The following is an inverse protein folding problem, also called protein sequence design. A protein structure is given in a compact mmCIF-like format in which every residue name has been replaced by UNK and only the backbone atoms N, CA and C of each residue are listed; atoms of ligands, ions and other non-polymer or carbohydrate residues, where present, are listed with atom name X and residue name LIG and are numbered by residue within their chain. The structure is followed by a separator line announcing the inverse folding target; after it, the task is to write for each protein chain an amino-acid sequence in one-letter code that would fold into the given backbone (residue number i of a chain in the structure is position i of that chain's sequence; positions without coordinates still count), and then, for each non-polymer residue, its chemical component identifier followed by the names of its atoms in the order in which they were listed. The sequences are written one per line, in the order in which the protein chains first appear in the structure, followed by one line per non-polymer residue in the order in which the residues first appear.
data_IF_960595039673
#
_entry.id   IF_960595039673
#
_cell.length_a   1.000
_cell.length_b   1.000
_cell.length_c   1.000
_cell.angle_alpha   90.00
_cell.angle_beta   90.00
_cell.angle_gamma   90.00
#
_symmetry.space_group_name_H-M   'P 1'
#
loop_
_entity.id
_entity.type
_entity.pdbx_description
1 polymer ?
#
# COMPACT_ATOMS: atom_id res chain seq x y z
N UNK A 1 0.67 24.16 16.40
CA UNK A 1 -0.21 23.00 15.53
C UNK A 1 -1.87 22.96 16.73
N UNK A 2 -2.55 22.22 16.28
CA UNK A 2 -3.39 22.19 16.77
C UNK A 2 -3.78 21.05 17.60
N UNK A 3 -3.77 20.32 18.95
CA UNK A 3 -3.97 19.02 19.50
C UNK A 3 -4.09 17.72 18.49
N UNK A 4 -5.36 18.14 17.83
CA UNK A 4 -5.80 17.36 17.03
C UNK A 4 -4.57 16.90 15.75
N UNK A 5 -3.70 17.97 15.19
CA UNK A 5 -3.11 17.45 14.39
C UNK A 5 -2.02 16.81 14.86
N UNK A 6 -1.28 17.26 16.31
CA UNK A 6 -0.36 16.46 16.71
C UNK A 6 -0.31 15.10 16.97
N UNK A 7 -1.28 14.90 17.05
CA UNK A 7 -2.12 13.44 17.23
C UNK A 7 -2.30 12.84 16.02
N UNK A 8 -2.49 13.57 14.74
CA UNK A 8 -2.54 12.50 13.62
C UNK A 8 -1.38 12.91 13.05
N UNK A 9 -0.26 13.76 13.54
CA UNK A 9 1.05 13.85 12.97
C UNK A 9 1.72 12.73 13.38
N UNK A 10 1.62 11.99 14.95
CA UNK A 10 1.88 10.99 15.55
C UNK A 10 2.04 9.73 15.08
N UNK A 11 2.46 8.97 14.04
CA UNK A 11 2.48 7.57 14.25
C UNK A 11 3.20 6.65 15.03
N UNK A 12 3.07 6.14 15.87
CA UNK A 12 4.09 5.53 16.83
C UNK A 12 4.59 3.80 16.61
N UNK A 13 3.62 3.24 15.47
CA UNK A 13 3.37 2.00 15.19
C UNK A 13 4.51 2.11 13.92
N UNK A 14 5.58 0.62 14.47
CA UNK A 14 6.01 -0.01 13.58
C UNK A 14 5.38 -1.29 13.20
N UNK A 15 5.43 -1.41 11.92
CA UNK A 15 4.64 -2.50 11.34
C UNK A 15 5.95 -3.93 10.97
N UNK A 16 5.19 -4.86 9.73
CA UNK A 16 6.29 -5.76 9.38
C UNK A 16 5.58 -6.30 7.88
N UNK A 17 6.27 -6.42 7.18
CA UNK A 17 6.16 -7.41 5.66
C UNK A 17 5.71 -8.50 6.15
N UNK A 18 4.60 -9.31 6.45
CA UNK A 18 4.15 -10.40 6.28
C UNK A 18 4.14 -11.44 4.75
N UNK A 19 3.71 -10.61 3.80
CA UNK A 19 3.82 -11.30 2.74
C UNK A 19 4.14 -10.34 1.38
N UNK A 20 5.03 -10.61 0.16
CA UNK A 20 5.23 -9.74 -0.72
C UNK A 20 5.35 -10.70 -1.94
N UNK A 21 4.27 -10.69 -2.92
CA UNK A 21 3.70 -10.75 -4.46
C UNK A 21 4.33 -10.08 -5.31
N UNK A 22 4.67 -10.58 -6.13
CA UNK A 22 5.06 -9.71 -7.84
C UNK A 22 3.98 -10.25 -9.11
N UNK A 23 3.17 -9.58 -10.22
CA UNK A 23 2.61 -10.20 -11.27
C UNK A 23 3.31 -9.79 -12.33
N UNK A 24 4.29 -11.16 -13.44
CA UNK A 24 4.62 -10.58 -14.29
C UNK A 24 4.18 -9.88 -15.70
N UNK A 25 3.24 -10.10 -15.74
CA UNK A 25 2.26 -9.93 -16.47
C UNK A 25 0.77 -9.61 -16.29
N UNK A 26 0.03 -8.67 -17.69
CA UNK A 26 -1.35 -8.85 -17.15
C UNK A 26 -2.27 -9.94 -16.91
N UNK A 27 -2.88 -10.10 -15.89
CA UNK A 27 -3.96 -11.11 -15.96
C UNK A 27 -3.29 -12.36 -15.44
N UNK A 28 -2.05 -12.24 -15.42
CA UNK A 28 -1.14 -13.84 -14.63
C UNK A 28 -1.87 -13.90 -12.85
N UNK A 29 -1.57 -15.29 -12.33
CA UNK A 29 -1.39 -15.39 -11.37
C UNK A 29 -0.29 -13.94 -10.74
N UNK A 30 -0.11 -13.72 -8.98
CA UNK A 30 0.53 -13.60 -8.45
C UNK A 30 1.30 -14.72 -7.78
N UNK A 31 3.25 -14.39 -8.08
CA UNK A 31 4.24 -15.27 -7.95
C UNK A 31 4.69 -14.74 -6.06
N UNK A 32 4.25 -15.02 -5.53
CA UNK A 32 4.64 -14.91 -4.01
C UNK A 32 6.70 -15.27 -4.13
N UNK A 33 7.20 -14.24 -3.19
CA UNK A 33 8.67 -13.84 -3.65
C UNK A 33 9.02 -13.58 -2.03
N UNK A 34 10.26 -14.11 -1.38
CA UNK A 34 10.89 -13.46 -0.09
C UNK A 34 11.55 -12.11 -0.21
N UNK A 35 11.78 -11.61 -1.16
CA UNK A 35 12.24 -10.62 -1.32
C UNK A 35 11.72 -9.62 -2.69
N UNK A 36 12.13 -8.49 -2.80
CA UNK A 36 11.84 -7.32 -4.03
C UNK A 36 12.79 -6.53 -4.01
N UNK A 37 13.22 -5.90 -5.02
CA UNK A 37 13.66 -5.17 -5.18
C UNK A 37 12.76 -3.88 -5.90
N UNK A 38 12.45 -2.30 -5.17
CA UNK A 38 11.85 -2.01 -5.32
C UNK A 38 12.57 -0.62 -6.02
N UNK A 39 12.42 -0.55 -7.56
CA UNK A 39 12.91 0.54 -7.63
C UNK A 39 12.26 2.37 -8.49
N UNK A 40 12.98 2.60 -8.15
CA UNK A 40 12.07 4.63 -8.59
C UNK A 40 11.61 4.41 -10.16
N UNK A 41 10.69 5.13 -10.00
CA UNK A 41 9.86 5.05 -11.55
C UNK A 41 9.33 3.71 -12.16
N UNK A 42 9.60 2.48 -11.64
CA UNK A 42 9.50 1.49 -11.87
C UNK A 42 8.69 0.10 -11.58
N UNK A 43 8.32 1.01 -9.80
CA UNK A 43 7.79 0.03 -9.29
C UNK A 43 8.50 -1.11 -8.94
N UNK A 44 8.37 -2.50 -8.49
CA UNK A 44 8.58 -3.75 -7.80
C UNK A 44 9.39 -4.45 -9.24
N UNK A 45 10.58 -4.94 -9.09
CA UNK A 45 10.92 -5.92 -10.16
C UNK A 45 10.67 -7.08 -10.26
N UNK A 46 10.36 -7.79 -11.24
CA UNK A 46 9.21 -8.63 -11.95
C UNK A 46 7.46 -8.29 -11.55
N UNK A 47 7.18 -7.08 -11.25
CA UNK A 47 5.78 -7.09 -10.91
C UNK A 47 5.37 -5.63 -12.72
N UNK A 48 4.26 -6.36 -13.06
CA UNK A 48 3.50 -5.44 -14.46
C UNK A 48 2.94 -4.12 -14.06
N UNK A 49 3.63 -3.53 -13.65
CA UNK A 49 3.85 -2.05 -13.62
C UNK A 49 3.94 -1.03 -14.71
N UNK A 50 3.03 0.27 -14.57
CA UNK A 50 3.39 0.60 -15.89
C UNK A 50 4.59 1.42 -15.60
N UNK A 51 6.22 1.55 -16.04
CA UNK A 51 7.07 2.47 -15.49
C UNK A 51 6.49 3.89 -16.05
N UNK A 52 7.02 4.93 -15.02
CA UNK A 52 7.00 6.41 -15.69
C UNK A 52 6.95 7.44 -14.61
N UNK A 53 7.58 8.40 -14.71
CA UNK A 53 7.18 9.31 -13.17
C UNK A 53 5.83 9.92 -13.04
N UNK A 54 4.96 9.34 -14.11
CA UNK A 54 3.29 9.81 -13.89
C UNK A 54 2.49 8.67 -13.16
N UNK A 55 3.45 7.89 -13.02
CA UNK A 55 2.99 6.25 -12.52
C UNK A 55 2.95 6.34 -11.29
N UNK A 56 1.60 6.81 -10.35
CA UNK A 56 1.54 7.01 -9.05
C UNK A 56 0.87 5.51 -8.11
N UNK A 57 0.94 4.79 -9.16
CA UNK A 57 0.51 3.06 -8.64
C UNK A 57 1.74 2.38 -8.60
N UNK A 58 2.80 2.61 -8.11
CA UNK A 58 3.90 1.76 -8.24
C UNK A 58 3.61 0.86 -7.18
N UNK A 59 3.50 0.66 -6.00
CA UNK A 59 3.39 -0.24 -5.09
C UNK A 59 1.90 -0.95 -4.68
N UNK A 60 1.52 -1.31 -4.16
CA UNK A 60 0.36 -2.04 -3.41
C UNK A 60 0.15 -2.39 -2.45
N UNK A 61 -0.04 -1.99 -1.06
CA UNK A 61 0.23 -2.26 0.04
C UNK A 61 -1.69 -2.63 0.62
N UNK A 62 -1.32 -3.94 2.01
CA UNK A 62 -2.60 -4.28 2.43
C UNK A 62 -2.67 -4.56 3.38
N UNK A 63 -3.27 -4.01 4.64
CA UNK A 63 -3.55 -4.85 6.27
C UNK A 63 -3.16 -6.01 6.28
N UNK A 64 -2.62 -6.60 7.04
CA UNK A 64 -2.35 -8.15 7.60
C UNK A 64 -3.91 -8.35 7.86
N UNK A 65 -4.35 -7.72 8.92
CA UNK A 65 -5.49 -7.99 9.71
C UNK A 65 -6.30 -8.03 9.04
N UNK A 66 -6.39 -6.97 8.17
CA UNK A 66 -8.01 -6.94 7.16
C UNK A 66 -8.37 -8.11 5.89
N UNK A 67 -7.53 -9.24 5.85
CA UNK A 67 -7.62 -10.41 5.28
C UNK A 67 -8.52 -11.07 6.06
N UNK A 68 -8.32 -11.08 7.21
CA UNK A 68 -9.65 -11.83 8.34
C UNK A 68 -11.04 -10.89 8.22
N UNK A 69 -10.87 -9.31 8.06
CA UNK A 69 -12.36 -9.22 7.90
C UNK A 69 -12.72 -8.96 6.70
N UNK A 70 -11.81 -8.80 5.51
CA UNK A 70 -12.78 -8.98 4.21
C UNK A 70 -13.17 -10.20 4.16
N UNK A 71 -12.45 -11.63 4.26
CA UNK A 71 -13.42 -13.22 4.60
C UNK A 71 -14.57 -12.98 5.57
N UNK A 72 -14.33 -12.22 6.51
CA UNK A 72 -16.05 -12.41 7.49
C UNK A 72 -16.87 -11.80 6.52
N UNK A 73 -16.55 -10.60 6.36
CA UNK A 73 -17.51 -10.22 5.46
C UNK A 73 -18.00 -10.60 4.34
N UNK A 74 -17.70 -11.87 3.86
CA UNK A 74 -17.61 -12.65 2.20
C UNK A 74 -18.23 -14.02 3.02
N UNK A 75 -18.50 -14.67 3.99
CA UNK A 75 -19.00 -15.53 5.31
C UNK A 75 -17.94 -16.47 4.81
N UNK A 76 -16.25 -16.55 4.76
CA UNK A 76 -15.39 -17.33 4.57
C UNK A 76 -14.87 -17.85 5.96
N UNK A 77 -14.35 -19.16 6.30
CA UNK A 77 -13.95 -19.44 7.35
C UNK A 77 -12.38 -19.06 7.75
N UNK A 78 -11.64 -18.49 6.43
CA UNK A 78 -10.42 -18.39 6.27
C UNK A 78 -9.70 -16.96 5.96
N UNK A 79 -8.91 -16.29 6.55
CA UNK A 79 -8.40 -15.18 6.04
C UNK A 79 -8.38 -15.11 4.32
N UNK A 80 -8.38 -14.06 3.78
CA UNK A 80 -8.49 -14.07 2.49
C UNK A 80 -6.71 -14.16 1.83
N UNK A 81 -6.75 -14.86 0.92
CA UNK A 81 -4.97 -15.01 0.57
C UNK A 81 -4.90 -13.57 -0.11
N UNK A 82 -3.36 -12.79 0.28
CA UNK A 82 -3.59 -11.41 -0.08
C UNK A 82 -2.90 -11.55 -1.79
N UNK A 83 -2.38 -12.69 -2.59
CA UNK A 83 -2.59 -12.93 -3.89
C UNK A 83 -4.15 -12.98 -4.62
N UNK A 84 -4.63 -13.29 -3.78
CA UNK A 84 -6.10 -13.11 -4.22
C UNK A 84 -6.69 -11.62 -4.64
N UNK A 85 -6.17 -10.69 -3.70
CA UNK A 85 -6.86 -9.73 -3.86
C UNK A 85 -5.84 -8.84 -4.20
N UNK A 86 -4.16 -9.19 -4.94
CA UNK A 86 -4.07 -8.90 -6.21
C UNK A 86 -3.29 -7.59 -5.37
N UNK A 87 -2.44 -7.39 -4.37
CA UNK A 87 -1.42 -6.45 -3.74
C UNK A 87 -0.18 -6.87 -3.49
N UNK A 88 0.93 -6.23 -3.52
CA UNK A 88 2.16 -6.48 -3.84
C UNK A 88 2.92 -6.87 -2.11
N UNK A 89 2.46 -6.19 -1.35
CA UNK A 89 3.04 -6.27 -0.31
C UNK A 89 1.73 -6.25 1.28
N UNK A 90 1.67 -7.39 1.77
CA UNK A 90 0.85 -7.17 2.92
C UNK A 90 1.64 -7.18 4.15
N UNK A 91 1.30 -6.10 5.40
CA UNK A 91 1.83 -5.60 6.43
C UNK A 91 1.02 -5.44 7.56
N UNK A 92 1.28 -5.99 8.57
CA UNK A 92 0.74 -6.00 9.78
C UNK A 92 1.77 -4.65 10.84
N UNK A 93 0.74 -4.57 11.70
CA UNK A 93 1.14 -3.79 13.06
C UNK A 93 1.11 -2.51 12.80
N UNK A 94 0.83 -2.15 12.09
CA UNK A 94 0.38 -0.42 11.34
C UNK A 94 -0.21 -0.21 10.14
N UNK A 95 -1.45 0.56 10.88
CA UNK A 95 -2.32 0.90 10.30
C UNK A 95 -2.04 1.91 8.94
N UNK A 96 -2.07 1.40 7.44
CA UNK A 96 -1.83 1.79 6.79
C UNK A 96 -2.58 3.14 6.07
N UNK A 97 -3.90 3.15 7.13
CA UNK A 97 -4.83 4.68 6.81
C UNK A 97 -4.17 5.38 7.28
N UNK A 98 -2.56 5.51 8.61
CA UNK A 98 -2.48 6.82 9.11
C UNK A 98 -1.14 7.23 7.96
N UNK A 99 -0.80 6.38 7.13
CA UNK A 99 0.45 7.07 5.90
C UNK A 99 -0.43 7.50 5.37
N UNK A 100 -1.56 7.98 5.10
CA UNK A 100 -2.01 8.75 4.11
C UNK A 100 -1.48 10.26 3.77
N UNK A 101 -0.71 10.39 2.73
CA UNK A 101 0.21 11.67 2.25
C UNK A 101 1.68 11.80 3.00
N UNK A 102 2.12 10.63 3.20
CA UNK A 102 3.00 10.33 4.23
C UNK A 102 4.32 9.61 3.33
N UNK A 103 5.10 9.94 3.53
CA UNK A 103 6.86 9.04 3.55
C UNK A 103 6.69 7.76 4.55
N UNK A 104 7.12 6.35 4.41
CA UNK A 104 7.48 5.21 5.05
C UNK A 104 8.52 4.99 4.78
N UNK A 105 9.15 4.07 5.43
CA UNK A 105 10.37 3.10 4.57
C UNK A 105 10.06 1.76 4.92
N UNK A 106 9.96 1.11 4.12
CA UNK A 106 10.26 -1.03 4.11
C UNK A 106 11.35 -1.18 3.41
N UNK A 107 12.30 -2.16 4.71
CA UNK A 107 13.24 -2.35 4.89
C UNK A 107 14.30 -1.06 4.20
N UNK A 108 15.05 -1.03 2.85
CA UNK A 108 15.78 -0.43 2.45
C UNK A 108 15.40 0.83 1.36
N UNK A 109 13.86 0.50 1.09
CA UNK A 109 13.30 1.27 0.12
C UNK A 109 12.23 2.28 0.99
N UNK A 110 12.47 3.64 0.53
CA UNK A 110 11.76 4.87 0.69
C UNK A 110 10.54 4.62 -0.12
N UNK A 111 9.42 4.91 0.09
CA UNK A 111 8.20 4.93 -0.41
C UNK A 111 7.22 6.19 -0.04
N UNK A 112 6.23 6.92 -0.52
CA UNK A 112 5.07 7.73 -0.26
C UNK A 112 3.45 6.98 -0.85
N UNK A 113 3.07 7.17 0.14
CA UNK A 113 1.57 6.86 -0.40
C UNK A 113 1.27 8.25 -1.02
N UNK A 114 0.06 7.42 -2.42
CA UNK A 114 -0.59 8.43 -3.45
C UNK A 114 -1.99 8.21 -3.31
N UNK A 115 -2.42 6.81 -2.37
CA UNK A 115 -3.85 6.69 -2.79
C UNK A 115 -4.25 5.45 -1.90
N UNK A 116 -5.42 5.18 -1.91
CA UNK A 116 -6.30 4.55 -1.50
C UNK A 116 -6.52 3.41 -2.94
N UNK A 117 -6.13 2.06 -2.57
CA UNK A 117 -6.16 1.09 -3.44
C UNK A 117 -7.80 0.89 -3.23
N UNK A 118 -8.61 1.39 -4.03
CA UNK A 118 -10.20 0.64 -3.98
C UNK A 118 -9.83 -0.34 -4.81
N UNK A 119 -11.51 -0.98 -4.19
CA UNK A 119 -11.92 -2.08 -5.03
C UNK A 119 -12.02 -1.98 -6.32
N UNK A 120 -12.31 -2.93 -7.60
CA UNK A 120 -12.74 -2.87 -8.54
C UNK A 120 -13.69 -3.83 -9.07
N UNK A 121 -14.26 -3.49 -10.11
CA UNK A 121 -15.22 -4.09 -10.68
C UNK A 121 -14.72 -6.51 -11.03
N UNK A 122 -13.58 -6.12 -11.50
CA UNK A 122 -12.73 -7.31 -11.75
C UNK A 122 -12.82 -8.03 -9.86
N UNK A 123 -12.75 -7.56 -9.41
CA UNK A 123 -12.85 -8.77 -7.98
C UNK A 123 -13.87 -9.02 -7.58
N UNK A 124 -14.87 -8.78 -7.72
CA UNK A 124 -16.08 -9.04 -7.83
C UNK A 124 -16.27 -9.71 -8.89
N UNK A 125 -16.12 -9.74 -9.89
CA UNK A 125 -16.10 -10.94 -10.99
C UNK A 125 -15.16 -12.40 -10.73
N UNK A 126 -14.16 -12.12 -9.82
CA UNK A 126 -12.93 -12.99 -9.91
C UNK A 126 -13.52 -13.96 -8.36
N UNK A 127 -14.05 -12.99 -7.31
CA UNK A 127 -14.23 -13.91 -5.57
C UNK A 127 -15.79 -13.35 -5.66
N UNK A 128 -16.73 -13.46 -6.66
CA UNK A 128 -18.06 -13.40 -6.39
C UNK A 128 -18.79 -11.77 -5.79
N UNK A 129 -20.28 -11.95 -6.14
CA UNK A 129 -20.79 -10.77 -5.39
C UNK A 129 -20.35 -10.75 -4.20
N UNK A 130 -20.32 -9.31 -3.96
CA UNK A 130 -20.03 -8.46 -2.47
C UNK A 130 -18.63 -8.38 -2.41
N UNK A 131 -17.80 -8.95 -2.99
CA UNK A 131 -16.20 -8.54 -2.88
C UNK A 131 -16.10 -6.97 -3.22
N UNK A 132 -16.19 -6.94 -3.79
CA UNK A 132 -16.46 -4.91 -3.79
C UNK A 132 -16.56 -4.26 -2.49
N UNK A 133 -18.35 -4.28 -2.03
CA UNK A 133 -18.65 -4.14 -0.88
C UNK A 133 -17.36 -4.14 0.08
N UNK A 134 -17.69 -5.29 0.45
CA UNK A 134 -16.28 -6.34 1.97
C UNK A 134 -15.00 -5.42 1.68
N UNK A 135 -14.56 -5.21 0.28
CA UNK A 135 -13.50 -4.34 0.10
C UNK A 135 -12.56 -2.79 0.39
N UNK A 136 -14.43 -2.42 0.44
CA UNK A 136 -14.61 -0.65 0.83
C UNK A 136 -13.93 -0.76 2.47
N UNK A 137 -12.74 0.51 2.08
CA UNK A 137 -12.26 0.87 3.61
C UNK A 137 -10.90 -0.18 3.89
N UNK A 138 -11.11 -1.38 2.92
CA UNK A 138 -10.11 -2.67 3.90
C UNK A 138 -9.00 -2.97 2.38
N UNK A 139 -9.47 -2.48 1.25
CA UNK A 139 -8.26 -2.36 -0.30
C UNK A 139 -7.06 -1.56 0.08
N UNK A 140 -6.17 -1.46 1.47
CA UNK A 140 -5.31 -1.03 1.59
C UNK A 140 -4.94 0.33 0.85
N UNK A 141 -3.51 0.54 0.45
CA UNK A 141 -2.86 1.58 -0.42
C UNK A 141 -2.26 1.19 -1.66
N UNK A 142 -1.80 2.24 -2.27
CA UNK A 142 -1.22 2.69 -3.03
C UNK A 142 -0.01 3.56 -2.84
N UNK A 143 1.41 3.35 -3.53
CA UNK A 143 2.61 4.05 -3.29
C UNK A 143 3.60 4.24 -4.45
N UNK A 144 4.02 5.24 -4.45
CA UNK A 144 5.30 5.40 -5.37
C UNK A 144 6.87 5.04 -4.81
N UNK A 145 7.38 4.93 -5.48
CA UNK A 145 8.56 4.56 -4.47
C UNK A 145 9.97 5.77 -4.98
N UNK A 146 10.51 6.32 -3.89
CA UNK A 146 10.95 7.78 -3.72
C UNK A 146 12.84 7.25 -3.65
N UNK A 147 12.80 6.16 -2.97
CA UNK A 147 14.55 5.74 -2.47
C UNK A 147 14.08 4.26 -2.97
N UNK A 148 15.02 3.42 -3.99
CA UNK A 148 14.82 2.26 -4.57
C UNK A 148 15.57 1.42 -3.35
N UNK A 149 15.05 0.14 -3.22
CA UNK A 149 15.80 -0.32 -2.29
C UNK A 149 15.41 -1.99 -2.42
N UNK A 150 16.06 -2.85 -1.49
CA UNK A 150 15.58 -4.54 -1.41
C UNK A 150 13.80 -4.26 0.11
N UNK A 151 13.65 -4.81 -0.15
CA UNK A 151 12.29 -5.16 0.36
C UNK A 151 11.95 -6.82 0.35
N UNK A 152 12.07 -7.08 2.00
CA UNK A 152 11.89 -9.18 2.36
C UNK A 152 11.14 -9.15 2.63
N UNK A 153 10.52 -10.47 3.18
CA UNK A 153 9.69 -10.81 4.41
C UNK A 153 10.78 -10.15 5.51
N UNK A 154 9.85 -9.70 7.08
CA UNK A 154 9.99 -9.11 8.00
C UNK A 154 10.90 -8.60 8.06
N UNK A 155 10.89 -7.79 6.95
CA UNK A 155 11.34 -6.34 6.99
C UNK A 155 10.26 -5.03 7.58
N UNK A 156 10.95 -4.03 8.41
CA UNK A 156 10.26 -2.96 8.88
C UNK A 156 9.28 -2.25 8.48
N UNK A 157 8.59 -1.66 8.81
CA UNK A 157 7.73 -0.69 7.88
C UNK A 157 7.19 0.77 8.92
N UNK A 158 7.62 1.89 8.80
CA UNK A 158 7.77 2.64 9.53
C UNK A 158 7.53 3.82 8.94
N UNK A 159 6.91 5.14 9.73
CA UNK A 159 6.96 6.29 9.07
C UNK A 159 7.79 6.92 9.07
N UNK A 160 8.53 8.22 8.35
CA UNK A 160 9.43 9.08 8.36
C UNK A 160 9.13 10.42 8.80
N UNK A 161 9.89 10.89 9.85
CA UNK A 161 9.67 11.82 10.18
C UNK A 161 9.23 13.41 9.34
N UNK A 162 8.31 14.17 9.90
CA UNK A 162 7.72 14.87 8.96
C UNK A 162 8.45 16.00 7.90
N UNK A 163 9.81 16.33 9.61
CA UNK A 163 10.33 17.10 9.30
C UNK A 163 12.13 16.72 8.06
N UNK A 164 11.88 15.74 7.36
CA UNK A 164 12.86 15.28 6.27
C UNK A 164 12.36 15.71 5.21
N UNK A 165 10.99 16.21 4.70
CA UNK A 165 10.07 15.97 3.62
C UNK A 165 10.86 17.75 3.13
N UNK A 166 11.61 17.71 2.84
CA UNK A 166 12.45 19.78 2.10
C UNK A 166 12.53 19.34 0.45
N UNK A 167 11.79 18.44 -0.38
CA UNK A 167 12.06 18.82 -1.27
C UNK A 167 10.02 19.80 -2.00
N UNK A 168 10.41 21.33 -2.58
CA UNK A 168 9.89 22.04 -2.45
C UNK A 168 8.93 22.12 -3.63
N UNK A 169 9.01 20.84 -4.53
CA UNK A 169 7.87 20.51 -5.64
C UNK A 169 6.85 19.27 -5.17
N UNK A 170 6.89 18.98 -3.77
CA UNK A 170 6.09 18.18 -3.05
C UNK A 170 4.50 19.05 -2.87
N UNK A 171 4.94 20.38 -3.11
CA UNK A 171 3.84 21.12 -2.04
C UNK A 171 2.31 20.84 -3.28
N UNK A 172 2.63 20.83 -4.24
CA UNK A 172 1.50 20.71 -4.70
C UNK A 172 0.31 19.38 -5.47
N UNK A 173 1.06 18.24 -4.65
CA UNK A 173 0.57 16.64 -4.76
C UNK A 173 -0.25 16.82 -3.30
N UNK A 174 -0.07 17.86 -2.25
CA UNK A 174 -0.85 17.59 -0.63
C UNK A 174 -1.60 18.83 -0.80
N UNK A 175 -1.54 19.61 -1.77
CA UNK A 175 -2.75 20.48 -1.88
C UNK A 175 -4.00 19.76 -2.74
N UNK A 176 -3.94 19.03 -3.54
CA UNK A 176 -5.54 18.07 -4.78
C UNK A 176 -5.73 17.30 -3.67
N UNK A 177 -4.99 16.72 -2.38
CA UNK A 177 -5.80 16.11 -1.64
C UNK A 177 -6.70 16.12 -0.80
N UNK A 178 -6.28 17.63 -0.11
CA UNK A 178 -6.98 18.18 1.01
C UNK A 178 -8.55 19.19 0.22
N UNK A 179 -8.81 19.70 -1.32
CA UNK A 179 -9.63 19.82 -1.48
C UNK A 179 -10.48 18.81 -2.17
N UNK A 180 -10.40 17.82 -1.86
CA UNK A 180 -10.93 16.39 -2.38
C UNK A 180 -12.10 15.96 -0.97
N UNK A 181 -11.78 16.69 0.02
CA UNK A 181 -12.28 16.11 1.48
C UNK A 181 -13.72 17.28 1.69
N UNK A 182 -13.54 18.57 0.97
CA UNK A 182 -14.85 19.27 1.44
C UNK A 182 -15.97 18.52 0.31
#
# INVERSE_FOLDING_TARGET
MSPLQELLDDVPQVGQVRWIGVRPKAREAMLEVEAVEARREAGLTGDHSRPGPRNARQVTLIQWEHLAVVAALLGRDAPMPPSELRRNIAVTGINLFSLKGRRFRIGQALLETTGWCQPCARLEERLGRGTFQAMRGHGGITARVIEGGIIRLEDTVSVEPLETISDPQDNDARQGWRARLE
#
